data_IF_277010840502
#
_entry.id   IF_277010840502
#
_cell.length_a   1.000
_cell.length_b   1.000
_cell.length_c   1.000
_cell.angle_alpha   90.00
_cell.angle_beta   90.00
_cell.angle_gamma   90.00
#
_symmetry.space_group_name_H-M   'P 1'
#
loop_
_entity.id
_entity.type
_entity.pdbx_description
1 polymer ?
#
# COMPACT_ATOMS: atom_id res chain seq x y z
N UNK A 1 -19.12 13.89 8.59
CA UNK A 1 -18.90 15.62 8.86
C UNK A 1 -18.30 16.06 9.48
N UNK A 2 -18.19 17.30 9.01
CA UNK A 2 -16.61 17.71 9.84
C UNK A 2 -17.65 18.85 10.72
N UNK A 3 -17.65 19.29 12.03
CA UNK A 3 -18.23 20.41 12.91
C UNK A 3 -18.37 21.75 11.56
N UNK A 4 -19.53 22.71 11.58
CA UNK A 4 -19.03 23.66 11.18
C UNK A 4 -18.23 24.36 11.61
N UNK A 5 -17.70 24.90 12.81
CA UNK A 5 -17.04 25.48 13.22
C UNK A 5 -15.55 25.59 12.40
N UNK A 6 -15.15 23.96 12.27
CA UNK A 6 -13.76 24.13 12.04
C UNK A 6 -13.93 24.28 10.33
N UNK A 7 -14.92 24.47 9.72
CA UNK A 7 -15.10 24.57 8.32
C UNK A 7 -15.23 26.58 8.03
N UNK A 8 -15.94 26.89 8.95
CA UNK A 8 -15.12 28.99 9.11
C UNK A 8 -13.88 28.68 9.87
N UNK A 9 -13.38 28.07 10.81
CA UNK A 9 -11.58 28.31 10.89
C UNK A 9 -10.90 27.95 9.62
N UNK A 10 -11.32 27.16 8.96
CA UNK A 10 -10.57 27.20 7.62
C UNK A 10 -11.16 28.22 6.47
N UNK A 11 -11.92 28.96 6.07
CA UNK A 11 -12.73 29.94 5.15
C UNK A 11 -11.41 31.14 5.56
N UNK A 12 -11.33 31.44 7.34
CA UNK A 12 -10.66 32.29 7.77
C UNK A 12 -9.55 33.10 7.55
N UNK A 13 -8.87 31.52 6.97
CA UNK A 13 -7.22 31.55 6.98
C UNK A 13 -7.16 32.18 5.10
N UNK A 14 -6.99 33.49 4.89
CA UNK A 14 -6.75 33.91 3.43
C UNK A 14 -5.14 33.39 2.93
N UNK A 15 -4.87 33.42 2.08
CA UNK A 15 -3.35 33.52 1.22
C UNK A 15 -1.97 33.13 2.10
N UNK A 16 -1.33 31.96 2.11
CA UNK A 16 0.44 31.80 3.03
C UNK A 16 1.10 32.78 2.12
N UNK A 17 0.72 33.94 2.26
CA UNK A 17 2.62 35.10 1.96
C UNK A 17 3.99 34.26 2.66
N UNK A 18 4.52 33.79 1.43
CA UNK A 18 5.85 33.11 2.01
C UNK A 18 6.73 34.09 2.42
N UNK A 19 7.12 33.20 3.76
CA UNK A 19 7.94 33.72 4.75
C UNK A 19 9.81 33.05 4.17
N UNK A 20 10.34 34.18 3.78
CA UNK A 20 11.93 33.49 3.21
C UNK A 20 12.70 32.76 4.30
N UNK A 21 13.75 32.31 3.69
CA UNK A 21 14.52 31.67 4.59
C UNK A 21 15.71 32.09 5.86
N UNK A 22 14.93 33.16 6.75
CA UNK A 22 15.87 34.02 7.98
C UNK A 22 15.20 34.28 9.14
N UNK A 23 14.74 33.54 9.73
CA UNK A 23 14.80 33.01 11.16
C UNK A 23 14.31 32.25 11.80
N UNK A 24 15.29 31.22 12.75
CA UNK A 24 14.62 30.29 13.34
C UNK A 24 14.85 30.45 14.96
N UNK A 25 14.05 31.52 14.92
CA UNK A 25 13.59 32.15 16.32
C UNK A 25 12.85 33.08 16.61
N UNK A 26 11.60 32.87 16.46
CA UNK A 26 10.24 33.73 17.09
C UNK A 26 9.13 32.71 17.20
N UNK A 27 8.48 32.72 18.66
CA UNK A 27 7.53 32.01 19.16
C UNK A 27 6.47 32.28 17.83
N UNK A 28 5.89 33.57 17.64
CA UNK A 28 5.06 34.22 17.09
C UNK A 28 4.94 34.19 15.70
N UNK A 29 6.02 32.79 14.77
CA UNK A 29 5.82 32.63 13.63
C UNK A 29 4.77 32.00 13.24
N UNK A 30 3.80 32.26 12.05
CA UNK A 30 2.06 31.18 12.16
C UNK A 30 2.43 29.96 11.55
N UNK A 31 3.47 29.51 11.09
CA UNK A 31 3.69 28.29 10.72
C UNK A 31 4.32 27.38 12.53
N UNK A 32 5.24 27.73 13.31
CA UNK A 32 5.09 27.39 14.65
C UNK A 32 4.05 27.30 15.04
N UNK A 33 3.84 28.30 15.24
CA UNK A 33 2.14 28.23 16.16
C UNK A 33 1.54 27.21 15.65
N UNK A 34 0.94 27.48 13.88
CA UNK A 34 0.11 25.73 14.05
C UNK A 34 1.04 24.55 14.15
N UNK A 35 2.09 24.43 13.97
CA UNK A 35 2.84 23.14 14.83
C UNK A 35 2.57 22.97 16.40
N UNK A 36 2.67 23.91 17.03
CA UNK A 36 2.80 23.81 18.53
C UNK A 36 1.30 23.51 18.77
N UNK A 37 0.31 24.01 18.04
CA UNK A 37 -1.15 23.62 17.96
C UNK A 37 -1.59 22.43 17.56
N UNK A 38 -1.04 21.84 16.63
CA UNK A 38 -1.42 20.89 15.82
C UNK A 38 -0.45 19.44 16.84
N UNK A 39 0.13 19.91 17.76
CA UNK A 39 0.84 18.84 18.61
C UNK A 39 -0.25 18.72 19.99
N UNK A 40 -0.76 20.22 20.14
CA UNK A 40 -1.46 20.05 21.43
C UNK A 40 -2.44 19.29 21.36
N UNK A 41 -3.51 19.84 20.13
CA UNK A 41 -4.58 19.10 19.72
C UNK A 41 -4.31 17.41 19.49
N UNK A 42 -3.03 16.96 19.13
CA UNK A 42 -2.93 15.41 18.85
C UNK A 42 -2.68 15.01 20.45
N UNK A 43 -2.47 15.75 21.35
CA UNK A 43 -1.73 15.28 22.81
C UNK A 43 -3.53 14.99 23.35
N UNK A 44 -4.08 15.95 23.05
CA UNK A 44 -5.45 16.04 24.28
C UNK A 44 -6.33 15.21 23.37
N UNK A 45 -6.82 14.64 22.47
CA UNK A 45 -7.58 13.92 21.58
C UNK A 45 -7.91 12.68 22.24
N UNK A 46 -8.95 12.19 23.02
CA UNK A 46 -9.34 11.10 22.78
C UNK A 46 -8.76 9.91 22.86
N UNK A 47 -8.12 8.60 23.82
CA UNK A 47 -7.27 7.63 23.67
C UNK A 47 -8.21 6.99 22.76
N UNK A 48 -8.91 6.06 22.91
CA UNK A 48 -10.41 5.33 22.05
C UNK A 48 -10.11 6.00 20.54
N UNK A 49 -10.47 7.37 20.26
CA UNK A 49 -10.08 8.26 18.62
C UNK A 49 -8.53 7.94 18.56
N UNK A 50 -8.17 8.28 19.07
CA UNK A 50 -6.41 8.13 18.82
C UNK A 50 -6.16 6.33 18.57
N UNK A 51 -6.70 4.81 19.01
CA UNK A 51 -6.96 3.56 18.49
C UNK A 51 -7.10 3.54 17.47
N UNK A 52 -9.18 4.22 17.11
CA UNK A 52 -9.56 4.12 15.78
C UNK A 52 -9.02 4.50 14.26
N UNK A 53 -8.29 5.71 14.91
CA UNK A 53 -7.45 6.38 13.88
C UNK A 53 -6.73 6.00 13.58
N UNK A 54 -5.18 4.89 14.46
CA UNK A 54 -4.11 3.67 13.91
C UNK A 54 -4.79 2.49 13.58
N UNK A 55 -5.84 2.30 13.92
CA UNK A 55 -6.56 1.08 13.18
C UNK A 55 -7.33 1.29 12.08
N UNK A 56 -7.99 1.82 11.70
CA UNK A 56 -8.84 2.53 10.22
C UNK A 56 -7.04 2.79 9.10
N UNK A 57 -6.24 3.61 9.51
CA UNK A 57 -4.55 2.96 8.89
C UNK A 57 -4.39 2.17 8.59
N UNK A 58 -4.15 0.73 9.29
CA UNK A 58 -3.90 -0.11 9.30
C UNK A 58 -4.50 -1.20 8.34
N UNK A 59 -6.24 -0.45 8.64
CA UNK A 59 -7.03 -1.62 7.12
C UNK A 59 -7.09 -0.91 6.09
N UNK A 60 -6.84 0.45 6.12
CA UNK A 60 -6.59 0.81 4.26
C UNK A 60 -5.09 0.46 3.89
N UNK A 61 -4.17 0.30 4.61
CA UNK A 61 -2.73 -0.30 3.75
C UNK A 61 -3.14 -2.06 3.53
N UNK A 62 -3.52 -2.53 4.18
CA UNK A 62 -3.91 -3.77 4.33
C UNK A 62 -5.19 -3.88 2.74
N UNK A 63 -5.45 -3.24 2.98
CA UNK A 63 -7.07 -3.18 1.60
C UNK A 63 -5.97 -2.70 0.10
N UNK A 64 -5.01 -1.93 0.51
CA UNK A 64 -3.58 -1.45 -0.84
C UNK A 64 -3.00 -2.91 -0.65
N UNK A 65 -2.37 -3.73 -0.14
CA UNK A 65 -1.70 -4.68 -0.08
C UNK A 65 -2.71 -5.95 -0.79
N UNK A 66 -3.65 -6.14 -0.41
CA UNK A 66 -4.57 -7.29 -0.88
C UNK A 66 -4.53 -6.82 -2.27
N UNK A 67 -5.39 -5.73 -2.74
CA UNK A 67 -5.71 -5.11 -3.98
C UNK A 67 -4.29 -5.22 -4.95
N UNK A 68 -3.19 -4.49 -4.82
CA UNK A 68 -2.06 -5.37 -5.19
C UNK A 68 -1.92 -6.76 -4.86
N UNK A 69 -2.04 -7.31 -4.06
CA UNK A 69 -1.60 -9.17 -4.18
C UNK A 69 -2.67 -9.51 -5.61
N UNK A 70 -4.23 -9.06 -5.20
CA UNK A 70 -5.13 -9.82 -6.18
C UNK A 70 -4.62 -9.52 -7.53
N UNK A 71 -4.33 -8.23 -7.73
CA UNK A 71 -3.73 -7.90 -9.22
C UNK A 71 -2.68 -8.72 -9.66
N UNK A 72 -1.56 -9.29 -8.96
CA UNK A 72 -0.29 -9.83 -9.08
C UNK A 72 -0.37 -11.42 -9.63
N UNK A 73 -1.84 -11.87 -8.70
CA UNK A 73 -2.28 -13.42 -8.16
C UNK A 73 -3.10 -13.42 -10.19
N UNK A 74 -3.63 -12.50 -10.76
CA UNK A 74 -4.19 -12.60 -11.58
C UNK A 74 -3.16 -12.78 -12.95
N UNK A 75 -1.89 -11.73 -12.40
CA UNK A 75 -0.98 -11.35 -13.83
C UNK A 75 0.00 -13.38 -13.77
N UNK A 76 0.17 -14.01 -12.42
CA UNK A 76 0.60 -15.08 -12.41
C UNK A 76 -0.79 -16.14 -12.67
N UNK A 77 -1.97 -15.98 -12.86
CA UNK A 77 -2.60 -16.83 -13.49
C UNK A 77 -2.36 -17.07 -15.00
N UNK A 78 -1.98 -15.66 -15.74
CA UNK A 78 -1.66 -15.41 -17.03
C UNK A 78 -0.60 -16.18 -17.73
N UNK A 79 0.65 -16.26 -16.86
CA UNK A 79 2.18 -17.12 -17.15
C UNK A 79 2.00 -18.71 -17.54
N UNK A 80 2.25 -19.08 -18.49
CA UNK A 80 2.40 -20.63 -18.70
C UNK A 80 4.00 -20.92 -18.12
N UNK A 81 3.59 -21.94 -17.31
CA UNK A 81 4.79 -22.86 -16.51
C UNK A 81 6.12 -23.05 -17.39
N UNK A 82 5.82 -22.89 -18.59
CA UNK A 82 6.30 -24.17 -19.81
C UNK A 82 7.24 -22.83 -20.63
N UNK A 83 6.86 -21.37 -20.18
CA UNK A 83 7.31 -20.15 -20.89
C UNK A 83 8.37 -19.40 -20.04
N UNK A 84 9.52 -19.42 -20.56
CA UNK A 84 10.92 -19.05 -19.69
C UNK A 84 11.36 -17.72 -20.19
N UNK A 85 10.85 -16.98 -20.86
CA UNK A 85 10.89 -16.12 -21.24
C UNK A 85 9.65 -15.12 -22.15
N UNK A 86 9.48 -13.73 -21.36
CA UNK A 86 8.19 -12.86 -21.91
C UNK A 86 9.18 -11.93 -22.85
N UNK A 87 8.54 -11.48 -23.82
CA UNK A 87 9.15 -10.21 -24.75
C UNK A 87 7.83 -9.11 -24.17
N UNK A 88 8.21 -7.81 -25.02
CA UNK A 88 7.38 -6.62 -24.86
C UNK A 88 6.06 -6.58 -25.54
N UNK A 89 6.23 -7.21 -26.39
CA UNK A 89 4.48 -7.63 -26.86
C UNK A 89 3.76 -8.41 -26.23
N UNK A 90 4.38 -9.76 -25.54
CA UNK A 90 3.76 -10.79 -24.91
C UNK A 90 3.04 -9.95 -23.43
N UNK A 91 3.95 -9.32 -23.24
CA UNK A 91 3.78 -8.36 -21.78
C UNK A 91 2.33 -7.62 -21.94
N UNK A 92 2.46 -6.85 -22.93
CA UNK A 92 1.15 -5.84 -23.85
C UNK A 92 0.05 -6.53 -24.16
N UNK A 93 -0.19 -7.61 -24.48
CA UNK A 93 -0.80 -8.36 -24.97
C UNK A 93 -1.53 -8.91 -23.15
N UNK A 94 -0.82 -9.42 -22.07
CA UNK A 94 -1.30 -9.83 -20.72
C UNK A 94 -1.89 -8.83 -20.37
N UNK A 95 -1.52 -7.19 -20.36
CA UNK A 95 -1.84 -6.08 -20.07
C UNK A 95 -3.06 -5.53 -20.74
N UNK A 96 -3.72 -5.82 -21.80
CA UNK A 96 -4.60 -5.33 -22.56
C UNK A 96 -5.91 -6.94 -22.02
N UNK A 97 -5.41 -8.29 -21.80
CA UNK A 97 -6.43 -9.10 -21.58
C UNK A 97 -6.56 -9.06 -19.77
N UNK A 98 -5.71 -7.87 -19.03
CA UNK A 98 -6.23 -7.50 -17.66
C UNK A 98 -7.29 -6.42 -18.02
N UNK A 99 -7.35 -5.34 -18.87
CA UNK A 99 -8.09 -4.25 -18.83
C UNK A 99 -9.24 -4.88 -19.25
N UNK A 100 -9.33 -5.67 -20.54
CA UNK A 100 -10.68 -6.22 -20.96
C UNK A 100 -11.41 -7.26 -19.96
N UNK A 101 -11.22 -7.55 -18.64
CA UNK A 101 -11.06 -8.50 -17.64
C UNK A 101 -12.75 -8.13 -17.32
N UNK A 102 -13.22 -7.40 -17.44
CA UNK A 102 -14.72 -6.85 -17.12
C UNK A 102 -15.64 -6.90 -18.04
N UNK A 103 -15.21 -7.26 -19.28
CA UNK A 103 -16.32 -7.17 -20.74
C UNK A 103 -17.11 -7.95 -20.65
N UNK A 104 -17.31 -9.18 -20.26
CA UNK A 104 -18.25 -10.13 -19.92
C UNK A 104 -19.32 -9.67 -19.09
N UNK A 105 -18.89 -9.36 -17.56
CA UNK A 105 -19.65 -8.38 -16.71
C UNK A 105 -20.70 -7.53 -17.43
N UNK A 106 -20.20 -7.06 -17.96
CA UNK A 106 -20.31 -5.59 -18.44
C UNK A 106 -21.68 -6.15 -19.82
N UNK A 107 -21.13 -6.87 -20.53
CA UNK A 107 -22.16 -7.44 -21.87
C UNK A 107 -23.11 -8.10 -20.51
N UNK A 108 -23.01 -9.03 -19.43
CA UNK A 108 -24.13 -9.16 -18.95
C UNK A 108 -25.12 -8.24 -18.37
N UNK A 109 -24.50 -7.15 -17.58
CA UNK A 109 -25.19 -5.84 -17.13
C UNK A 109 -26.31 -5.63 -18.40
N UNK A 110 -25.89 -5.13 -19.29
CA UNK A 110 -26.46 -4.84 -20.70
C UNK A 110 -27.13 -5.75 -20.98
N UNK A 111 -27.42 -6.72 -21.10
CA UNK A 111 -27.97 -7.91 -21.73
C UNK A 111 -29.65 -7.77 -20.78
N UNK A 112 -28.77 -7.78 -19.10
CA UNK A 112 -30.24 -8.00 -18.07
C UNK A 112 -31.09 -6.53 -18.17
N UNK A 113 -30.52 -5.66 -18.32
CA UNK A 113 -30.80 -4.02 -18.33
C UNK A 113 -31.73 -3.84 -19.92
N UNK A 114 -31.53 -5.27 -20.83
CA UNK A 114 -31.86 -4.65 -22.65
C UNK A 114 -33.30 -5.26 -22.62
N UNK A 115 -33.49 -6.50 -21.17
CA UNK A 115 -34.66 -7.03 -21.25
C UNK A 115 -36.09 -6.36 -21.18
N UNK A 116 -36.61 -5.98 -22.25
CA UNK A 116 -38.27 -4.86 -21.86
C UNK A 116 -39.06 -5.25 -21.38
N UNK A 117 -38.78 -4.54 -19.86
CA UNK A 117 -40.19 -4.74 -18.93
C UNK A 117 -40.47 -3.62 -17.78
N UNK A 118 -41.56 -3.99 -17.03
CA UNK A 118 -41.35 -2.55 -16.13
C UNK A 118 -40.52 -2.76 -14.83
N UNK A 119 -39.12 -2.78 -15.70
CA UNK A 119 -37.92 -2.84 -14.40
C UNK A 119 -37.54 -1.44 -14.64
N UNK A 120 -36.48 -1.01 -13.34
CA UNK A 120 -36.48 -0.12 -13.51
C UNK A 120 -34.43 -0.49 -13.81
N UNK A 121 -33.25 0.18 -14.27
CA UNK A 121 -31.78 -0.11 -14.98
C UNK A 121 -31.42 -0.97 -13.52
N UNK A 122 -30.67 -2.31 -13.59
CA UNK A 122 -29.94 -2.79 -12.95
C UNK A 122 -29.01 -2.68 -12.32
N UNK A 123 -28.12 -2.85 -11.26
CA UNK A 123 -26.80 -2.99 -11.38
C UNK A 123 -26.10 -2.08 -11.67
N UNK A 124 -26.71 -0.53 -12.25
CA UNK A 124 -26.29 0.47 -12.15
C UNK A 124 -25.26 0.92 -11.36
N UNK A 125 -25.03 0.44 -9.99
CA UNK A 125 -23.56 0.95 -8.96
C UNK A 125 -22.56 0.49 -9.53
N UNK A 126 -22.67 -1.22 -9.54
CA UNK A 126 -21.73 -1.81 -9.90
C UNK A 126 -21.03 -1.65 -11.34
N UNK A 127 -21.91 -1.61 -12.37
CA UNK A 127 -21.71 -1.18 -13.52
C UNK A 127 -20.59 -0.13 -13.48
N UNK A 128 -21.12 1.07 -13.13
CA UNK A 128 -20.11 2.88 -13.05
C UNK A 128 -19.04 2.30 -12.31
N UNK A 129 -18.82 1.31 -10.85
CA UNK A 129 -17.51 0.88 -9.94
C UNK A 129 -16.47 0.57 -11.25
N UNK A 130 -17.24 -0.56 -12.16
CA UNK A 130 -16.27 -1.05 -12.99
C UNK A 130 -15.92 0.31 -14.03
N UNK A 131 -16.70 0.63 -14.41
CA UNK A 131 -16.57 1.88 -15.57
C UNK A 131 -14.99 2.47 -15.25
N UNK A 132 -15.61 2.82 -13.92
CA UNK A 132 -14.32 4.03 -13.19
C UNK A 132 -13.38 3.79 -13.20
N UNK A 133 -12.99 2.01 -13.09
CA UNK A 133 -12.05 1.42 -12.68
C UNK A 133 -10.87 0.51 -13.75
N UNK A 134 -11.73 0.66 -15.05
CA UNK A 134 -11.19 0.14 -16.45
C UNK A 134 -10.81 1.86 -16.95
N UNK A 135 -11.38 2.67 -16.92
CA UNK A 135 -10.95 4.25 -17.19
C UNK A 135 -10.06 4.53 -16.36
N UNK A 136 -9.99 4.13 -15.01
CA UNK A 136 -8.43 4.96 -14.15
C UNK A 136 -7.43 3.82 -14.60
N UNK A 137 -7.23 2.43 -15.23
CA UNK A 137 -6.58 2.04 -15.27
C UNK A 137 -5.94 1.96 -16.82
N UNK A 138 -6.49 1.96 -17.76
CA UNK A 138 -6.34 2.81 -18.90
C UNK A 138 -5.54 3.83 -19.09
N UNK A 139 -6.13 4.99 -18.26
CA UNK A 139 -5.72 6.16 -18.25
C UNK A 139 -3.97 5.72 -17.65
N UNK A 140 -3.70 4.77 -16.69
CA UNK A 140 -2.59 4.87 -16.07
C UNK A 140 -1.67 4.26 -17.49
N UNK A 141 -1.97 3.14 -18.21
CA UNK A 141 -1.17 2.45 -19.05
C UNK A 141 -1.41 3.57 -20.31
N UNK A 142 -1.41 4.03 -20.80
CA UNK A 142 -1.63 5.16 -21.77
C UNK A 142 -0.41 6.39 -21.13
N UNK A 143 -0.73 6.76 -20.39
CA UNK A 143 0.04 7.89 -19.55
C UNK A 143 0.80 8.03 -18.35
N UNK A 144 0.70 6.76 -17.78
CA UNK A 144 1.96 7.01 -16.27
C UNK A 144 2.55 5.48 -16.67
N UNK A 145 2.65 4.45 -17.48
CA UNK A 145 2.85 3.23 -17.51
C UNK A 145 2.24 2.32 -16.84
N UNK A 146 1.75 1.03 -16.80
CA UNK A 146 0.85 0.23 -15.81
C UNK A 146 1.93 -0.72 -15.18
N UNK A 147 1.64 -0.55 -13.95
CA UNK A 147 2.80 -1.04 -13.12
C UNK A 147 2.52 -2.58 -13.05
N UNK A 148 2.87 -3.66 -13.02
CA UNK A 148 3.49 -5.23 -13.96
C UNK A 148 4.54 -5.56 -12.89
N UNK A 149 4.55 -6.89 -12.84
CA UNK A 149 5.69 -8.06 -11.79
C UNK A 149 6.52 -7.81 -13.47
N UNK A 150 7.97 -7.86 -13.03
CA UNK A 150 9.23 -8.01 -14.12
C UNK A 150 9.24 -9.81 -15.21
N UNK A 151 8.40 -9.75 -15.55
CA UNK A 151 8.18 -10.87 -16.49
C UNK A 151 9.08 -11.19 -17.65
N UNK A 152 9.51 -10.20 -17.53
CA UNK A 152 10.93 -9.65 -19.00
C UNK A 152 12.31 -10.58 -18.12
N UNK A 153 12.29 -10.51 -17.26
CA UNK A 153 13.70 -10.84 -16.74
C UNK A 153 13.42 -12.24 -16.45
N UNK A 154 14.12 -13.21 -16.67
CA UNK A 154 13.81 -14.54 -16.71
C UNK A 154 14.46 -14.70 -14.86
N UNK A 155 15.54 -14.14 -14.34
CA UNK A 155 15.59 -14.26 -13.11
C UNK A 155 14.19 -13.55 -11.98
N UNK A 156 13.15 -12.50 -12.20
CA UNK A 156 12.24 -12.27 -12.05
C UNK A 156 11.25 -13.23 -11.77
N UNK A 157 10.91 -13.54 -13.14
CA UNK A 157 10.15 -14.53 -13.43
C UNK A 157 9.84 -15.69 -12.64
N UNK A 158 11.01 -15.90 -12.50
CA UNK A 158 10.97 -17.49 -11.52
C UNK A 158 9.87 -16.99 -10.15
N UNK A 159 11.25 -15.72 -9.43
CA UNK A 159 10.67 -15.32 -8.24
C UNK A 159 8.99 -15.24 -7.99
N UNK A 160 8.37 -14.94 -9.20
CA UNK A 160 7.50 -14.66 -9.21
C UNK A 160 6.64 -15.36 -9.48
N UNK A 161 6.75 -16.44 -10.28
CA UNK A 161 5.49 -18.02 -10.72
C UNK A 161 5.83 -18.70 -9.01
N UNK A 162 6.71 -18.68 -8.73
CA UNK A 162 7.16 -19.61 -7.56
C UNK A 162 6.40 -19.07 -6.21
N UNK A 163 5.67 -17.39 -6.52
CA UNK A 163 5.11 -17.04 -5.59
C UNK A 163 3.51 -17.50 -5.22
N UNK A 164 3.36 -18.23 -4.09
CA UNK A 164 2.39 -18.34 -3.55
C UNK A 164 1.26 -17.86 -3.00
N UNK A 165 0.92 -16.38 -3.72
CA UNK A 165 0.21 -14.92 -3.17
C UNK A 165 0.81 -14.20 -1.93
N UNK A 166 1.59 -14.62 -1.10
CA UNK A 166 2.00 -14.40 0.50
C UNK A 166 2.21 -13.11 0.20
N UNK A 167 1.39 -12.34 0.87
CA UNK A 167 1.62 -10.50 0.71
C UNK A 167 2.68 -9.96 1.71
N UNK A 168 3.53 -10.59 2.04
CA UNK A 168 4.78 -10.58 3.03
C UNK A 168 6.20 -10.88 1.79
N UNK A 169 5.58 -11.59 0.44
CA UNK A 169 7.02 -11.54 -0.19
C UNK A 169 6.47 -10.44 -1.26
N UNK A 170 5.27 -9.47 -1.35
CA UNK A 170 5.34 -8.61 -2.20
C UNK A 170 6.65 -7.51 -2.32
N UNK A 171 7.37 -6.77 -1.31
CA UNK A 171 8.38 -5.82 -1.10
C UNK A 171 9.41 -6.71 -2.09
N UNK A 172 9.53 -7.64 -2.27
CA UNK A 172 10.78 -8.31 -2.80
C UNK A 172 10.01 -8.64 -4.35
N UNK A 173 9.06 -9.19 -4.70
CA UNK A 173 9.12 -8.91 -6.17
C UNK A 173 9.30 -7.71 -6.90
N UNK A 174 10.03 -7.38 -7.99
CA UNK A 174 10.18 -6.54 -8.79
C UNK A 174 9.19 -6.40 -9.96
N UNK A 175 8.62 -4.82 -9.54
CA UNK A 175 7.63 -4.01 -10.19
C UNK A 175 8.47 -3.28 -11.37
N UNK A 176 7.85 -3.60 -12.70
CA UNK A 176 8.23 -2.45 -13.73
C UNK A 176 6.66 -1.77 -14.38
N UNK A 177 7.15 -0.34 -14.28
CA UNK A 177 6.06 -0.21 -15.41
C UNK A 177 5.89 -0.15 -16.68
N UNK A 178 5.09 -0.29 -17.55
CA UNK A 178 5.28 -0.45 -19.13
C UNK A 178 3.97 0.07 -19.07
N UNK A 179 4.67 1.55 -20.54
CA UNK A 179 3.37 1.58 -21.53
C UNK A 179 3.18 1.01 -23.06
N UNK A 180 2.58 1.68 -23.75
CA UNK A 180 2.26 0.70 -25.41
C UNK A 180 2.97 1.23 -26.02
N UNK A 181 3.92 2.38 -25.79
CA UNK A 181 5.06 3.35 -26.79
C UNK A 181 5.83 2.51 -26.11
N UNK A 182 6.05 1.76 -25.48
CA UNK A 182 7.54 1.18 -25.80
C UNK A 182 7.73 -0.53 -26.17
N UNK A 183 6.50 -0.83 -26.33
CA UNK A 183 6.90 -2.41 -27.94
C UNK A 183 7.43 -1.94 -29.02
N UNK A 184 6.92 -0.58 -29.50
CA UNK A 184 7.01 -0.01 -30.78
C UNK A 184 8.48 0.49 -31.10
N UNK A 185 9.68 0.29 -30.21
CA UNK A 185 10.62 1.28 -29.87
C UNK A 185 11.75 0.25 -28.80
N UNK A 186 12.54 -0.78 -29.65
CA UNK A 186 13.42 -1.30 -28.80
C UNK A 186 14.46 -1.43 -27.78
N UNK A 187 14.91 -0.01 -28.79
CA UNK A 187 16.11 0.67 -28.73
C UNK A 187 16.97 1.53 -27.18
N UNK A 188 15.73 1.86 -26.23
CA UNK A 188 15.29 2.52 -24.77
C UNK A 188 16.08 1.62 -23.50
N UNK A 189 16.63 0.50 -23.51
CA UNK A 189 16.89 0.27 -22.14
C UNK A 189 18.34 0.45 -21.93
N UNK A 190 19.15 1.22 -22.25
CA UNK A 190 20.32 0.91 -21.41
C UNK A 190 20.72 2.40 -19.99
N UNK A 191 20.45 2.30 -19.35
CA UNK A 191 20.57 3.45 -17.38
C UNK A 191 19.64 4.21 -17.42
N UNK A 192 18.58 3.81 -16.94
CA UNK A 192 17.73 4.95 -15.85
C UNK A 192 17.28 4.57 -14.49
N UNK A 193 18.40 4.40 -13.43
CA UNK A 193 17.77 4.27 -12.50
C UNK A 193 16.83 5.05 -11.83
N UNK A 194 15.87 5.09 -11.61
CA UNK A 194 14.46 5.69 -10.72
C UNK A 194 15.05 6.67 -9.50
N UNK A 195 15.32 7.65 -9.56
CA UNK A 195 15.35 8.49 -8.58
C UNK A 195 14.34 9.21 -7.86
N UNK A 196 13.65 7.50 -7.32
CA UNK A 196 12.57 7.76 -6.49
C UNK A 196 13.19 8.82 -5.28
N UNK A 197 12.42 9.68 -4.38
CA UNK A 197 13.32 11.04 -3.48
C UNK A 197 13.08 10.20 -1.96
N UNK A 198 12.75 8.82 -1.79
CA UNK A 198 12.83 8.26 -0.54
C UNK A 198 13.59 9.13 0.65
N UNK A 199 13.84 9.58 1.64
CA UNK A 199 14.78 10.11 2.30
C UNK A 199 15.08 8.55 3.14
N UNK A 200 16.31 8.35 3.02
CA UNK A 200 16.98 7.82 3.91
C UNK A 200 18.06 8.39 5.23
N UNK A 201 16.80 8.15 6.56
CA UNK A 201 17.38 8.90 7.65
C UNK A 201 18.03 8.16 8.18
N UNK A 202 19.17 8.23 7.54
CA UNK A 202 20.67 7.24 8.67
C UNK A 202 21.01 7.97 9.65
N UNK A 203 20.63 8.36 10.88
CA UNK A 203 21.23 8.45 12.19
C UNK A 203 22.26 7.36 12.58
N UNK A 204 23.74 7.42 12.45
CA UNK A 204 24.64 6.58 13.59
C UNK A 204 25.94 7.55 14.05
N UNK A 205 26.33 7.08 15.39
CA UNK A 205 27.05 7.69 15.87
C UNK A 205 27.22 8.80 16.64
N UNK A 206 26.67 8.86 18.41
CA UNK A 206 26.84 9.33 19.35
C UNK A 206 28.40 9.24 19.18
N UNK A 207 29.07 10.17 20.14
CA UNK A 207 29.96 10.19 21.38
C UNK A 207 29.53 11.03 22.23
N UNK A 208 29.54 11.26 23.83
CA UNK A 208 30.71 11.25 25.14
C UNK A 208 29.83 12.78 25.23
N UNK A 209 29.93 13.15 26.46
CA UNK A 209 30.57 13.16 28.09
C UNK A 209 29.34 13.91 28.96
N UNK A 210 29.43 13.80 30.79
CA UNK A 210 29.74 12.96 31.40
C UNK A 210 28.43 12.56 32.17
N UNK A 211 27.57 11.93 33.45
CA UNK A 211 28.54 11.64 34.83
C UNK A 211 26.97 11.12 35.40
N UNK A 212 28.33 11.04 37.01
CA UNK A 212 26.57 10.45 38.17
C UNK A 212 27.27 11.25 39.01
N UNK A 213 26.81 10.94 40.28
CA UNK A 213 26.76 9.64 41.38
C UNK A 213 24.80 9.54 41.10
N UNK A 214 24.49 8.75 42.56
CA UNK A 214 24.75 7.99 43.23
C UNK A 214 23.57 7.27 44.12
N UNK A 215 24.21 5.58 44.05
CA UNK A 215 23.29 4.47 44.85
C UNK A 215 22.04 4.46 44.62
N UNK A 216 21.28 3.30 44.79
CA UNK A 216 21.67 2.25 46.08
C UNK A 216 21.09 0.78 45.99
N UNK A 217 21.01 -0.36 46.45
CA UNK A 217 20.98 -1.39 46.44
C UNK A 217 19.48 -1.90 46.12
N UNK A 218 19.26 -2.75 46.06
CA UNK A 218 19.58 -4.44 46.68
C UNK A 218 18.54 -5.68 45.71
N UNK A 219 19.96 -7.09 46.16
CA UNK A 219 19.33 -8.11 45.32
C UNK A 219 19.31 -9.10 46.63
N UNK A 220 18.75 -9.92 46.71
CA UNK A 220 18.67 -11.18 46.00
C UNK A 220 17.34 -12.28 45.57
N UNK A 221 17.23 -12.36 44.75
CA UNK A 221 17.38 -14.38 45.71
C UNK A 221 16.81 -15.56 43.88
N UNK A 222 17.24 -16.15 44.15
CA UNK A 222 16.93 -17.36 43.15
C UNK A 222 16.67 -18.49 43.72
N UNK A 223 15.39 -19.84 43.60
CA UNK A 223 14.95 -20.84 43.55
C UNK A 223 14.32 -21.55 42.38
N UNK A 224 14.14 -22.30 41.27
CA UNK A 224 14.88 -23.54 41.20
C UNK A 224 13.57 -24.48 41.62
N UNK A 225 13.11 -24.84 40.78
CA UNK A 225 12.75 -26.24 40.88
C UNK A 225 12.20 -26.84 39.46
N UNK A 226 12.36 -28.53 39.15
CA UNK A 226 12.40 -28.90 37.84
C UNK A 226 11.70 -30.47 38.28
N UNK A 227 11.29 -30.45 37.15
CA UNK A 227 11.06 -32.27 37.05
C UNK A 227 9.96 -32.82 38.42
N UNK A 228 9.11 -33.93 38.15
CA UNK A 228 9.54 -34.87 37.14
C UNK A 228 7.97 -35.54 36.97
N UNK A 229 7.79 -37.18 36.14
CA UNK A 229 6.52 -38.07 36.03
C UNK A 229 5.19 -37.69 36.07
N UNK A 230 4.30 -38.34 35.99
CA UNK A 230 4.38 -39.63 35.33
C UNK A 230 2.72 -39.47 35.12
N UNK A 231 1.97 -39.96 33.42
CA UNK A 231 2.40 -41.61 33.63
C UNK A 231 1.68 -42.69 33.74
N UNK A 232 0.04 -43.13 33.57
CA UNK A 232 -0.93 -43.92 33.73
C UNK A 232 -1.93 -44.06 33.09
N UNK A 233 -2.17 -45.23 31.93
CA UNK A 233 -3.02 -46.12 32.00
C UNK A 233 -4.61 -45.75 31.35
N UNK A 234 -5.73 -46.21 30.15
CA UNK A 234 -6.20 -47.80 30.46
C UNK A 234 -7.33 -47.49 31.07
N UNK A 235 -8.33 -47.69 30.71
CA UNK A 235 -9.14 -48.77 29.58
C UNK A 235 -10.44 -48.30 29.04
N UNK A 236 -11.02 -48.75 28.47
CA UNK A 236 -12.17 -49.36 27.58
C UNK A 236 -13.52 -48.36 27.78
N UNK A 237 -14.77 -47.78 27.60
CA UNK A 237 -15.24 -49.39 27.05
C UNK A 237 -16.03 -48.80 25.61
N UNK A 238 -16.82 -50.13 25.02
CA UNK A 238 -18.02 -49.71 23.69
C UNK A 238 -18.37 -48.74 22.97
#
# INVERSE_FOLDING_TARGET
MLSPELIIFLSAFGEPKQCGDRFLSTRNCTCFVKLTTASAIYKDMPKGLKGEKKEKLKHEKSLRLNAIGEKLLWFQSQLDPAKTEYTKQDVCDIIERYLHRFDAELEQIELVNGIKGRQGRLHGSRENVIKQTVERERALYEGNGFEIPDIINCKHLKTFSEWNGDLKKLPNIKLRKVSPKEAENPLKEAGNPLKEAGNPLKEAGNPLKEAGPESLSEEPREDMLSGESEAESLSEDL
#
